data_IF_485491400390
#
_entry.id   IF_485491400390
#
_cell.length_a   1.000
_cell.length_b   1.000
_cell.length_c   1.000
_cell.angle_alpha   90.00
_cell.angle_beta   90.00
_cell.angle_gamma   90.00
#
_symmetry.space_group_name_H-M   'P 1'
#
loop_
_entity.id
_entity.type
_entity.pdbx_description
1 polymer ?
#
# COMPACT_ATOMS: atom_id res chain seq x y z
N UNK A 1 24.78 -7.56 6.64
CA UNK A 1 23.39 -6.57 6.61
C UNK A 1 21.78 -7.95 6.10
N UNK A 2 22.28 -8.78 5.40
CA UNK A 2 21.17 -9.55 4.89
C UNK A 2 20.05 -9.97 5.52
N UNK A 3 20.04 -10.51 6.59
CA UNK A 3 19.73 -11.59 7.83
C UNK A 3 18.26 -10.63 8.34
N UNK A 4 18.33 -9.04 8.17
CA UNK A 4 17.50 -8.52 8.91
C UNK A 4 16.19 -8.33 7.94
N UNK A 5 16.23 -8.51 6.46
CA UNK A 5 15.34 -8.47 5.52
C UNK A 5 14.63 -9.71 5.66
N UNK A 6 14.88 -10.79 6.20
CA UNK A 6 14.86 -12.65 6.25
C UNK A 6 14.01 -12.72 7.72
N UNK A 7 13.52 -11.65 8.48
CA UNK A 7 13.17 -11.65 9.83
C UNK A 7 11.63 -11.07 9.67
N UNK A 8 10.76 -12.15 9.74
CA UNK A 8 9.17 -11.62 9.68
C UNK A 8 8.88 -10.38 10.34
N UNK A 9 8.86 -10.05 11.64
CA UNK A 9 8.13 -9.32 12.90
C UNK A 9 9.17 -7.62 11.85
N UNK A 10 10.43 -8.02 11.66
CA UNK A 10 11.08 -6.90 10.91
C UNK A 10 9.67 -6.07 9.97
N UNK A 11 9.27 -6.66 8.85
CA UNK A 11 8.48 -6.20 8.28
C UNK A 11 6.87 -6.32 8.50
N UNK A 12 6.45 -6.53 9.49
CA UNK A 12 5.29 -6.24 10.59
C UNK A 12 5.72 -4.64 11.11
N UNK A 13 6.94 -4.83 11.53
CA UNK A 13 6.95 -3.38 12.57
C UNK A 13 7.56 -2.51 11.29
N UNK A 14 8.04 -2.47 10.38
CA UNK A 14 8.06 -1.72 8.90
C UNK A 14 6.27 -1.25 8.47
N UNK A 15 5.66 -2.25 8.37
CA UNK A 15 3.90 -2.19 8.06
C UNK A 15 3.66 -1.18 9.41
N UNK A 16 3.61 -1.67 10.40
CA UNK A 16 2.93 -0.75 11.43
C UNK A 16 3.52 0.53 10.99
N UNK A 17 4.90 0.95 11.10
CA UNK A 17 5.65 2.35 10.91
C UNK A 17 5.47 3.39 9.81
N UNK A 18 4.69 2.77 8.64
CA UNK A 18 4.24 3.45 7.83
C UNK A 18 2.86 3.26 7.40
N UNK A 19 1.85 2.35 8.20
CA UNK A 19 0.92 2.79 8.82
C UNK A 19 0.64 4.10 9.60
N UNK A 20 1.39 4.29 10.45
CA UNK A 20 1.64 5.30 11.44
C UNK A 20 1.65 6.72 10.19
N UNK A 21 2.53 6.77 9.79
CA UNK A 21 3.05 7.41 8.61
C UNK A 21 1.83 8.35 7.94
N UNK A 22 1.47 6.94 7.41
CA UNK A 22 0.11 7.52 6.49
C UNK A 22 -0.76 8.66 7.01
N UNK A 23 -1.16 8.40 8.47
CA UNK A 23 -2.26 9.19 9.29
C UNK A 23 -1.58 11.01 9.16
N UNK A 24 -0.48 11.15 9.75
CA UNK A 24 -0.20 12.09 9.12
C UNK A 24 0.43 13.04 7.76
N UNK A 25 0.24 11.85 6.67
CA UNK A 25 0.51 12.27 4.92
C UNK A 25 -0.30 11.55 4.65
N UNK A 26 -2.13 12.26 4.51
CA UNK A 26 -2.81 10.98 4.22
C UNK A 26 -2.51 10.49 1.98
N UNK A 27 -2.60 9.98 1.60
CA UNK A 27 -2.28 9.32 -0.10
C UNK A 27 -2.04 8.32 -0.39
N UNK A 28 -2.56 7.74 0.24
CA UNK A 28 -2.80 6.28 -0.01
C UNK A 28 -1.43 5.35 0.15
N UNK A 29 -0.15 6.15 -0.16
CA UNK A 29 1.43 5.37 -1.07
C UNK A 29 1.76 5.11 0.30
N UNK A 30 1.73 5.23 1.94
CA UNK A 30 2.94 4.69 2.86
C UNK A 30 1.36 3.45 3.41
N UNK A 31 0.16 3.11 2.99
CA UNK A 31 -0.84 2.12 3.23
C UNK A 31 -0.67 1.24 2.01
N UNK A 32 -0.35 1.43 1.05
CA UNK A 32 -0.47 0.53 -0.13
C UNK A 32 1.32 -0.33 0.40
N UNK A 33 2.07 0.78 0.72
CA UNK A 33 3.43 -0.11 1.01
C UNK A 33 3.66 -1.17 2.37
N UNK A 34 2.47 -0.66 3.53
CA UNK A 34 2.07 -1.32 4.61
C UNK A 34 1.38 -2.37 4.46
N UNK A 35 0.37 -2.82 3.46
CA UNK A 35 0.16 -3.77 3.25
C UNK A 35 0.94 -4.69 2.49
N UNK A 36 1.65 -4.03 1.61
CA UNK A 36 3.08 -4.68 0.78
C UNK A 36 3.82 -5.85 2.34
N UNK A 37 4.27 -4.60 2.70
CA UNK A 37 5.32 -4.96 4.23
C UNK A 37 5.12 -6.28 4.90
N UNK A 38 3.29 -6.08 5.59
CA UNK A 38 2.52 -7.01 6.02
C UNK A 38 2.46 -8.37 5.54
N UNK A 39 2.07 -8.21 3.96
CA UNK A 39 2.10 -9.50 3.00
C UNK A 39 3.48 -10.46 3.52
N UNK A 40 4.67 -9.66 2.95
CA UNK A 40 5.64 -10.39 2.59
C UNK A 40 6.07 -10.63 4.43
N UNK A 41 5.89 -10.23 5.44
CA UNK A 41 6.58 -10.43 6.72
C UNK A 41 5.14 -11.54 7.24
N UNK A 42 3.98 -12.01 6.63
CA UNK A 42 3.50 -13.20 6.48
C UNK A 42 3.83 -14.17 5.96
N UNK A 43 4.37 -14.25 4.83
CA UNK A 43 4.52 -15.25 3.66
C UNK A 43 6.01 -16.17 3.86
N UNK A 44 7.12 -15.02 4.65
CA UNK A 44 8.30 -15.75 5.60
C UNK A 44 8.03 -16.71 6.53
N UNK A 45 6.86 -16.72 7.41
CA UNK A 45 6.17 -17.80 8.30
C UNK A 45 6.15 -19.12 7.83
N UNK A 46 5.97 -19.32 6.28
CA UNK A 46 5.78 -20.02 5.11
C UNK A 46 6.37 -20.30 3.24
N UNK A 47 6.20 -19.68 2.57
CA UNK A 47 6.49 -20.12 1.37
C UNK A 47 8.04 -19.12 0.93
N UNK A 48 8.01 -18.03 1.51
CA UNK A 48 9.09 -17.58 1.38
C UNK A 48 10.27 -17.11 2.38
N UNK A 49 10.02 -18.00 3.18
CA UNK A 49 11.27 -19.07 4.31
C UNK A 49 12.36 -18.93 3.83
N UNK A 50 12.70 -19.37 2.79
CA UNK A 50 13.84 -19.64 1.91
C UNK A 50 14.41 -18.65 0.96
N UNK A 51 13.67 -17.46 1.10
CA UNK A 51 13.83 -16.57 -0.55
C UNK A 51 14.82 -15.98 -0.23
N UNK A 52 15.59 -15.57 -1.47
CA UNK A 52 16.33 -14.57 -1.16
C UNK A 52 16.14 -12.59 -1.04
N UNK A 53 17.03 -12.14 -0.43
CA UNK A 53 16.92 -10.62 0.03
C UNK A 53 16.57 -10.17 -1.46
N UNK A 54 17.15 -10.41 -2.42
CA UNK A 54 16.48 -10.14 -3.63
C UNK A 54 15.20 -10.41 -3.92
N UNK A 55 14.68 -11.90 -4.15
CA UNK A 55 13.69 -11.92 -4.56
C UNK A 55 12.30 -11.33 -3.26
N UNK A 56 13.12 -11.28 -1.91
CA UNK A 56 11.55 -10.52 -0.73
C UNK A 56 11.21 -8.99 -1.54
N UNK A 57 12.56 -7.95 -2.12
CA UNK A 57 12.59 -7.29 -2.22
C UNK A 57 11.77 -6.89 -3.38
N UNK A 58 11.88 -7.70 -4.45
CA UNK A 58 10.62 -7.81 -5.64
C UNK A 58 9.41 -7.82 -5.25
N UNK A 59 9.48 -9.20 -4.37
CA UNK A 59 7.64 -9.05 -4.36
C UNK A 59 7.15 -7.88 -3.44
N UNK A 60 8.20 -7.33 -2.44
CA UNK A 60 7.37 -6.24 -1.40
C UNK A 60 7.19 -5.48 -2.66
N UNK A 61 7.81 -4.90 -3.24
CA UNK A 61 7.54 -4.17 -4.89
C UNK A 61 6.53 -4.32 -5.62
N UNK A 62 6.48 -5.48 -5.55
CA UNK A 62 4.97 -5.68 -7.16
C UNK A 62 4.22 -5.82 -5.98
N UNK A 63 3.88 -6.09 -4.45
CA UNK A 63 2.31 -6.15 -3.91
C UNK A 63 2.24 -4.98 -3.45
N UNK A 64 3.31 -3.97 -3.40
CA UNK A 64 3.35 -2.78 -2.89
C UNK A 64 2.15 -1.60 -3.99
N UNK A 65 2.98 -1.66 -5.49
CA UNK A 65 2.16 -1.42 -6.25
C UNK A 65 0.87 -1.50 -6.42
N UNK A 66 0.74 -2.91 -6.74
CA UNK A 66 -0.59 -3.44 -6.70
C UNK A 66 -1.76 -3.14 -5.82
N UNK A 67 -1.17 -3.19 -4.08
CA UNK A 67 -1.62 -2.52 -3.22
C UNK A 67 -2.16 -0.64 -3.48
N UNK A 68 -1.31 -0.28 -3.56
CA UNK A 68 -1.72 1.60 -3.67
C UNK A 68 -2.13 1.59 -5.24
N UNK A 69 -2.32 0.68 -6.41
CA UNK A 69 -3.11 0.98 -7.42
C UNK A 69 -4.55 0.55 -7.08
N UNK A 70 -4.84 -0.29 -6.14
CA UNK A 70 -6.24 -1.03 -5.86
C UNK A 70 -6.72 -0.08 -4.93
N UNK A 71 -6.31 0.54 -4.25
CA UNK A 71 -6.52 1.87 -2.80
C UNK A 71 -6.65 2.94 -3.86
N UNK A 72 -5.68 3.23 -4.80
CA UNK A 72 -6.25 4.60 -5.57
C UNK A 72 -7.61 4.07 -6.37
N UNK A 73 -8.05 3.02 -7.10
CA UNK A 73 -9.18 3.26 -7.91
C UNK A 73 -10.33 3.04 -7.08
N UNK A 74 -10.53 2.52 -5.95
CA UNK A 74 -11.20 2.12 -4.99
C UNK A 74 -11.57 3.53 -4.35
N UNK A 75 -10.81 3.89 -3.71
CA UNK A 75 -10.94 5.25 -3.18
C UNK A 75 -10.81 6.52 -3.83
N UNK A 76 -10.67 6.33 -5.02
CA UNK A 76 -10.52 7.82 -6.39
C UNK A 76 -11.98 8.25 -5.73
N UNK A 77 -12.30 9.82 -5.21
CA UNK A 77 -13.26 10.29 -5.47
C UNK A 77 -13.94 10.51 -6.45
N UNK A 78 -15.19 10.54 -6.28
CA UNK A 78 -15.95 10.88 -7.59
C UNK A 78 -15.45 12.25 -8.16
N UNK A 79 -14.95 11.83 -9.16
CA UNK A 79 -14.57 13.34 -10.10
C UNK A 79 -16.18 13.95 -10.51
N UNK A 80 -16.34 15.16 -9.92
CA UNK A 80 -17.19 15.83 -9.78
C UNK A 80 -18.21 16.06 -10.95
N UNK A 81 -19.19 15.28 -10.96
CA UNK A 81 -20.44 15.63 -11.87
C UNK A 81 -20.45 17.49 -11.80
N UNK A 82 -19.86 17.90 -12.47
CA UNK A 82 -20.27 19.16 -12.45
C UNK A 82 -21.48 19.48 -12.94
N UNK A 83 -22.77 19.50 -12.18
CA UNK A 83 -23.66 19.95 -12.55
C UNK A 83 -24.14 20.98 -12.88
N UNK A 84 -24.14 21.29 -14.60
CA UNK A 84 -24.36 22.38 -15.05
C UNK A 84 -25.98 22.58 -15.36
N UNK A 85 -26.36 23.49 -14.46
CA UNK A 85 -27.69 24.14 -14.47
C UNK A 85 -27.72 24.56 -15.58
N UNK A 86 -28.13 24.10 -16.59
CA UNK A 86 -28.71 24.76 -17.80
C UNK A 86 -30.17 25.37 -17.88
N UNK A 87 -30.59 25.92 -16.50
CA UNK A 87 -31.76 26.23 -16.11
C UNK A 87 -31.64 27.91 -15.79
N UNK A 88 -32.16 28.86 -16.97
CA UNK A 88 -31.59 30.05 -16.60
C UNK A 88 -32.91 30.62 -15.36
N UNK A 89 -32.80 31.27 -14.68
CA UNK A 89 -33.27 31.66 -13.40
C UNK A 89 -34.65 32.50 -13.33
N UNK A 90 -34.98 32.90 -15.32
CA UNK A 90 -36.05 33.88 -15.49
C UNK A 90 -37.48 33.28 -16.42
N UNK A 91 -37.83 31.96 -16.63
CA UNK A 91 -38.65 31.78 -16.76
C UNK A 91 -39.52 31.30 -16.12
#
# INVERSE_FOLDING_TARGET
MSAIVSIWWVWLAAALALAIIEVLAPGFVFLGFAIGAAIVGLMLLGPLSLASPAMLLLVFAALSLAAWLVLRRFFALPTGQVKTFDSDIND
#
